data_IF_753899388066
#
_entry.id   IF_753899388066
#
_cell.length_a   1.000
_cell.length_b   1.000
_cell.length_c   1.000
_cell.angle_alpha   90.00
_cell.angle_beta   90.00
_cell.angle_gamma   90.00
#
_symmetry.space_group_name_H-M   'P 1'
#
loop_
_entity.id
_entity.type
_entity.pdbx_description
1 polymer ?
#
# COMPACT_ATOMS: atom_id res chain seq x y z
N UNK A 1 10.91 11.31 -18.27
CA UNK A 1 12.49 10.77 -17.80
C UNK A 1 13.40 10.66 -18.40
N UNK A 2 13.47 10.69 -20.29
CA UNK A 2 14.47 11.08 -20.26
C UNK A 2 15.56 12.26 -20.45
N UNK A 3 14.97 12.95 -20.16
CA UNK A 3 15.18 14.36 -19.72
C UNK A 3 16.49 14.60 -18.45
N UNK A 4 15.69 14.16 -17.13
CA UNK A 4 16.22 14.05 -15.91
C UNK A 4 17.57 13.02 -16.34
N UNK A 5 17.58 11.92 -16.75
CA UNK A 5 18.48 10.72 -16.99
C UNK A 5 19.62 11.45 -18.20
N UNK A 6 19.55 12.37 -18.49
CA UNK A 6 20.38 13.34 -19.39
C UNK A 6 20.83 14.46 -18.48
N UNK A 7 20.15 14.66 -17.51
CA UNK A 7 21.09 15.97 -16.24
C UNK A 7 21.85 15.05 -15.65
N UNK A 8 22.52 16.42 -15.00
CA UNK A 8 23.42 16.52 -13.87
C UNK A 8 22.79 15.82 -12.70
N UNK A 9 23.41 15.71 -11.41
CA UNK A 9 23.30 15.22 -10.37
C UNK A 9 22.30 16.59 -9.41
N UNK A 10 21.50 16.12 -8.94
CA UNK A 10 20.53 17.23 -8.42
C UNK A 10 19.67 18.04 -9.21
N UNK A 11 19.53 17.74 -10.06
CA UNK A 11 18.55 17.99 -10.89
C UNK A 11 17.34 16.92 -11.07
N UNK A 12 15.93 17.70 -10.91
CA UNK A 12 14.85 17.16 -10.91
C UNK A 12 13.49 17.77 -11.06
N UNK A 13 12.26 17.02 -11.48
CA UNK A 13 11.16 17.69 -11.40
C UNK A 13 10.40 18.07 -10.28
N UNK A 14 9.83 19.76 -10.02
CA UNK A 14 9.41 20.27 -9.68
C UNK A 14 7.97 20.13 -10.02
N UNK A 15 7.59 19.37 -8.88
CA UNK A 15 6.21 18.80 -9.43
C UNK A 15 4.72 19.35 -8.97
N UNK A 16 4.96 21.07 -8.51
CA UNK A 16 3.89 22.13 -8.31
C UNK A 16 4.18 22.56 -9.95
N UNK A 17 5.13 22.89 -10.36
CA UNK A 17 4.81 23.36 -11.44
C UNK A 17 5.19 22.67 -12.85
N UNK A 18 5.59 21.53 -12.39
CA UNK A 18 6.14 20.91 -13.96
C UNK A 18 7.67 21.15 -14.52
N UNK A 19 8.10 22.26 -13.75
CA UNK A 19 9.82 22.52 -14.32
C UNK A 19 10.51 21.69 -13.76
N UNK A 20 12.24 21.78 -14.51
CA UNK A 20 13.15 20.60 -14.25
C UNK A 20 14.21 21.72 -13.86
N UNK A 21 14.39 21.49 -12.43
CA UNK A 21 15.56 22.46 -11.57
C UNK A 21 16.00 21.67 -10.88
N UNK A 22 16.74 22.81 -10.02
CA UNK A 22 17.60 22.22 -9.19
C UNK A 22 17.19 22.13 -8.20
N UNK A 23 17.11 20.55 -7.45
CA UNK A 23 15.97 20.20 -6.44
C UNK A 23 16.38 21.14 -5.08
N UNK A 24 17.88 21.02 -5.00
CA UNK A 24 18.74 21.61 -3.91
C UNK A 24 18.54 23.10 -3.63
N UNK A 25 18.23 23.50 -4.54
CA UNK A 25 18.21 24.86 -4.25
C UNK A 25 17.00 25.53 -4.30
N UNK A 26 16.04 24.64 -4.86
CA UNK A 26 14.74 25.08 -5.00
C UNK A 26 14.38 24.68 -3.50
N UNK A 27 15.30 24.13 -2.48
CA UNK A 27 14.34 23.53 -1.04
C UNK A 27 13.72 22.58 -1.28
N UNK A 28 13.28 21.94 -2.18
CA UNK A 28 12.98 20.31 -2.68
C UNK A 28 13.48 18.76 -2.03
N UNK A 29 13.84 19.47 -1.06
CA UNK A 29 14.76 17.94 0.00
C UNK A 29 13.84 17.29 0.85
N UNK A 30 14.48 16.08 0.46
CA UNK A 30 13.86 14.97 1.81
C UNK A 30 14.98 14.38 2.30
N UNK A 31 15.02 14.58 4.23
CA UNK A 31 15.88 13.95 4.80
C UNK A 31 16.30 12.65 4.39
N UNK A 32 17.59 12.50 4.69
CA UNK A 32 18.18 10.79 4.12
C UNK A 32 17.57 9.53 4.71
N UNK A 33 16.99 9.66 6.56
CA UNK A 33 16.29 8.68 6.81
C UNK A 33 15.03 8.20 5.99
N UNK A 34 14.35 8.97 5.48
CA UNK A 34 13.03 9.02 4.96
C UNK A 34 12.99 8.14 3.47
N UNK A 35 14.17 8.66 2.52
CA UNK A 35 14.04 8.22 1.65
C UNK A 35 14.73 6.52 1.70
N UNK A 36 15.72 6.63 2.82
CA UNK A 36 16.43 5.42 3.06
C UNK A 36 15.77 4.27 3.84
N UNK A 37 14.62 4.67 4.60
CA UNK A 37 13.93 3.51 5.21
C UNK A 37 12.57 3.06 4.22
N UNK A 38 12.32 3.77 3.38
CA UNK A 38 11.36 3.72 2.85
C UNK A 38 11.56 2.59 1.80
N UNK A 39 13.14 2.75 0.83
CA UNK A 39 13.55 1.50 0.11
C UNK A 39 13.91 0.29 1.10
N UNK A 40 14.51 0.13 2.47
CA UNK A 40 14.32 -0.85 3.09
C UNK A 40 13.20 -1.26 3.34
N UNK A 41 12.07 -0.67 3.93
CA UNK A 41 10.65 -1.18 4.12
C UNK A 41 10.13 -2.11 3.07
N UNK A 42 10.35 -0.94 1.54
CA UNK A 42 9.60 -1.83 0.61
C UNK A 42 10.03 -3.14 0.18
N UNK A 43 12.11 -3.44 0.38
CA UNK A 43 12.40 -4.28 -0.42
C UNK A 43 12.28 -5.36 0.63
N UNK A 44 11.71 -4.95 2.30
CA UNK A 44 11.46 -5.92 2.86
C UNK A 44 10.51 -6.69 2.48
N UNK A 45 9.45 -6.28 2.08
CA UNK A 45 7.91 -6.78 1.74
C UNK A 45 8.26 -7.50 0.64
N UNK A 46 8.93 -7.24 -0.82
CA UNK A 46 9.48 -7.84 -2.07
C UNK A 46 9.89 -8.86 -1.98
N UNK A 47 10.59 -9.07 -0.83
CA UNK A 47 11.18 -10.09 -0.55
C UNK A 47 10.63 -11.45 0.19
N UNK A 48 9.96 -10.97 0.84
CA UNK A 48 8.71 -11.93 1.12
C UNK A 48 7.47 -12.19 -0.06
N UNK A 49 7.59 -11.17 -0.86
CA UNK A 49 6.16 -11.61 -1.56
C UNK A 49 7.25 -12.25 -2.77
N UNK A 50 7.66 -12.65 -2.96
CA UNK A 50 9.46 -13.24 -4.57
C UNK A 50 9.37 -14.20 -4.08
N UNK A 51 8.95 -14.62 -2.62
CA UNK A 51 9.39 -15.87 -2.14
C UNK A 51 8.23 -16.77 -1.84
N UNK A 52 7.21 -15.89 -1.53
CA UNK A 52 5.85 -17.04 -1.16
C UNK A 52 5.35 -17.12 -2.37
N UNK A 53 5.25 -18.68 -2.67
CA UNK A 53 4.76 -18.88 -4.21
C UNK A 53 3.18 -19.33 -3.93
N UNK A 54 2.67 -19.55 -2.59
CA UNK A 54 0.62 -19.08 -2.99
C UNK A 54 0.55 -18.79 -1.55
N UNK A 55 -0.29 -17.49 -2.12
CA UNK A 55 -1.13 -16.89 -0.97
C UNK A 55 -2.78 -17.92 -0.79
N UNK A 56 -2.84 -17.84 0.11
CA UNK A 56 -4.62 -18.57 0.69
C UNK A 56 -5.18 -17.39 1.34
N UNK A 57 -6.53 -17.05 0.82
CA UNK A 57 -7.68 -16.10 1.42
C UNK A 57 -9.25 -16.96 1.59
N UNK A 58 -9.12 -16.72 2.58
CA UNK A 58 -11.25 -17.94 3.05
C UNK A 58 -12.05 -17.17 1.58
N UNK A 59 -13.17 -17.40 1.71
CA UNK A 59 -13.79 -16.79 0.75
C UNK A 59 -15.01 -16.24 0.79
N UNK A 60 -15.26 -14.85 0.63
CA UNK A 60 -15.92 -14.03 1.08
C UNK A 60 -17.41 -14.30 1.66
N UNK A 61 -17.63 -14.12 2.65
CA UNK A 61 -19.47 -14.73 3.43
C UNK A 61 -20.11 -13.88 2.76
N UNK A 62 -21.23 -14.64 2.29
CA UNK A 62 -22.51 -13.47 1.80
C UNK A 62 -23.34 -13.80 3.78
N UNK A 63 -22.78 -12.21 3.44
CA UNK A 63 -24.05 -11.29 4.95
C UNK A 63 -25.29 -12.01 4.51
N UNK A 64 -26.29 -12.95 4.86
CA UNK A 64 -27.52 -13.15 4.87
C UNK A 64 -28.28 -11.88 5.09
N UNK A 65 -29.01 -11.45 4.75
CA UNK A 65 -29.83 -10.39 5.46
C UNK A 65 -30.27 -11.28 6.85
N UNK A 66 -29.88 -10.26 7.56
CA UNK A 66 -30.43 -10.42 8.71
C UNK A 66 -31.97 -9.85 8.95
N UNK A 67 -32.28 -11.66 9.28
CA UNK A 67 -34.29 -11.62 8.96
C UNK A 67 -34.56 -10.88 10.29
N UNK A 68 -35.00 -10.02 9.54
CA UNK A 68 -36.06 -9.34 10.19
C UNK A 68 -37.32 -10.38 11.67
N UNK A 69 -37.16 -10.19 12.59
CA UNK A 69 -37.40 -10.94 14.14
C UNK A 69 -38.64 -10.99 13.11
N UNK A 70 -39.60 -12.19 13.27
CA UNK A 70 -40.63 -13.34 13.49
C UNK A 70 -41.12 -13.88 14.55
N UNK A 71 -42.23 -13.67 15.66
CA UNK A 71 -42.38 -14.18 16.50
C UNK A 71 -42.63 -15.52 16.74
N UNK A 72 -41.73 -16.59 17.02
CA UNK A 72 -41.95 -18.00 17.02
C UNK A 72 -41.49 -19.10 16.40
N UNK A 73 -39.90 -19.93 16.55
CA UNK A 73 -40.52 -21.61 16.93
C UNK A 73 -39.29 -21.89 17.78
N UNK A 74 -40.01 -21.86 18.58
CA UNK A 74 -39.71 -23.35 20.11
C UNK A 74 -39.34 -24.56 19.39
N UNK A 75 -38.13 -24.99 19.50
CA UNK A 75 -37.39 -26.38 19.76
C UNK A 75 -35.52 -25.75 20.05
N UNK A 76 -35.39 -26.09 21.39
CA UNK A 76 -35.61 -27.04 22.48
C UNK A 76 -34.51 -28.53 22.11
N UNK A 77 -33.67 -28.45 22.44
CA UNK A 77 -32.95 -29.59 22.58
C UNK A 77 -31.03 -28.96 22.72
N UNK A 78 -30.46 -29.14 23.95
CA UNK A 78 -28.88 -29.19 24.06
C UNK A 78 -28.55 -30.58 23.34
N UNK A 79 -27.66 -30.37 22.98
CA UNK A 79 -26.20 -31.26 23.03
C UNK A 79 -24.92 -30.93 22.77
N UNK A 80 -24.15 -30.94 23.77
CA UNK A 80 -22.30 -30.74 23.66
C UNK A 80 -21.52 -29.76 22.86
#
# INVERSE_FOLDING_TARGET
MQKILSSGQGIGLDAATGEYVDLFKAGIVDPLKVTRTAIENAVSIVGTILTTEVLVSDIPEKKEPAMAGGPGHQHGGDMY
#
